data_IF_401294146052
#
_entry.id   IF_401294146052
#
_cell.length_a   1.000
_cell.length_b   1.000
_cell.length_c   1.000
_cell.angle_alpha   90.00
_cell.angle_beta   90.00
_cell.angle_gamma   90.00
#
_symmetry.space_group_name_H-M   'P 1'
#
loop_
_entity.id
_entity.type
_entity.pdbx_description
1 polymer ?
#
# COMPACT_ATOMS: atom_id res chain seq x y z
N UNK A 1 4.96 16.72 14.46
CA UNK A 1 6.64 17.44 13.64
C UNK A 1 6.53 17.75 12.44
N UNK A 2 6.53 18.89 11.91
CA UNK A 2 7.08 18.94 10.46
C UNK A 2 8.07 18.22 10.06
N UNK A 3 8.42 17.03 9.39
CA UNK A 3 9.35 16.65 8.74
C UNK A 3 10.25 17.54 8.23
N UNK A 4 11.25 17.49 8.18
CA UNK A 4 12.75 18.36 7.57
C UNK A 4 13.13 18.16 5.99
N UNK A 5 12.55 16.67 5.54
CA UNK A 5 12.51 16.50 4.35
C UNK A 5 12.06 17.42 2.88
N UNK A 6 12.78 17.72 1.93
CA UNK A 6 12.46 18.77 0.93
C UNK A 6 11.40 18.75 0.13
N UNK A 7 10.87 16.88 -0.05
CA UNK A 7 9.38 17.00 -0.58
C UNK A 7 8.68 16.19 0.09
N UNK A 8 7.96 16.65 0.31
CA UNK A 8 6.27 16.08 0.36
C UNK A 8 5.66 15.14 -0.29
N UNK A 9 5.37 13.93 -0.12
CA UNK A 9 4.42 13.45 -1.18
C UNK A 9 2.86 13.37 -0.41
N UNK A 10 1.74 13.84 -0.77
CA UNK A 10 0.74 13.66 -0.54
C UNK A 10 0.43 12.40 -1.35
N UNK A 11 -0.26 11.33 -0.79
CA UNK A 11 -0.40 10.17 -1.41
C UNK A 11 -1.70 9.75 -0.90
N UNK A 12 -3.01 9.93 -1.87
CA UNK A 12 -4.31 9.16 -2.06
C UNK A 12 -4.52 7.61 -2.12
N UNK A 13 -4.92 7.01 -1.49
CA UNK A 13 -4.60 6.01 -1.80
C UNK A 13 -6.08 5.12 -0.82
N UNK A 14 -5.78 3.83 -1.18
CA UNK A 14 -7.21 2.99 0.14
C UNK A 14 -7.00 1.61 0.23
N UNK A 15 -7.39 1.30 1.63
CA UNK A 15 -7.35 -0.36 1.64
C UNK A 15 -7.02 -1.15 0.57
N UNK A 16 -8.78 -1.23 -0.19
CA UNK A 16 -8.86 -1.86 -1.18
C UNK A 16 -8.79 -1.71 -1.98
N UNK A 17 -7.65 -0.55 -2.82
CA UNK A 17 -7.33 -0.11 -4.19
C UNK A 17 -6.27 -0.91 -4.56
N UNK A 18 -6.99 -2.05 -5.89
CA UNK A 18 -5.93 -2.83 -6.23
C UNK A 18 -5.02 -2.05 -7.23
N UNK A 19 -5.07 -1.07 -7.69
CA UNK A 19 -3.83 -0.04 -8.37
C UNK A 19 -3.00 -0.23 -7.26
N UNK A 20 -3.51 0.34 -6.29
CA UNK A 20 -2.65 1.08 -4.85
C UNK A 20 -1.89 -0.10 -4.71
N UNK A 21 -2.20 -1.17 -4.95
CA UNK A 21 -1.16 -2.66 -4.48
C UNK A 21 -0.35 -2.63 -5.55
N UNK A 22 -0.37 -2.60 -6.81
CA UNK A 22 0.08 -2.84 -8.17
C UNK A 22 1.49 -1.36 -7.78
N UNK A 23 1.12 -0.72 -7.24
CA UNK A 23 2.27 0.46 -7.29
C UNK A 23 3.22 0.17 -5.86
N UNK A 24 2.83 -0.61 -5.03
CA UNK A 24 3.82 -1.28 -4.19
C UNK A 24 5.22 -1.35 -4.64
N UNK A 25 5.60 -1.92 -5.16
CA UNK A 25 7.22 -2.09 -5.58
C UNK A 25 7.72 -0.89 -6.07
N UNK A 26 7.24 -0.32 -7.14
CA UNK A 26 7.81 1.03 -7.18
C UNK A 26 7.79 2.22 -5.58
N UNK A 27 6.78 2.20 -4.85
CA UNK A 27 6.79 2.81 -4.05
C UNK A 27 7.80 2.53 -2.77
N UNK A 28 8.09 1.11 -2.53
CA UNK A 28 8.95 0.34 -1.83
C UNK A 28 10.72 0.84 -2.70
N UNK A 29 10.94 0.40 -3.96
CA UNK A 29 11.84 0.89 -4.26
C UNK A 29 12.25 2.40 -4.40
N UNK A 30 11.01 3.21 -4.40
CA UNK A 30 11.63 4.77 -4.04
C UNK A 30 12.02 5.04 -2.79
N UNK A 31 11.47 4.55 -1.88
CA UNK A 31 11.70 4.53 -0.61
C UNK A 31 12.90 4.32 0.00
N UNK A 32 13.55 3.45 -0.49
CA UNK A 32 15.10 2.84 -0.17
C UNK A 32 15.86 3.89 -1.11
N UNK A 33 15.36 4.13 -2.40
CA UNK A 33 16.54 4.97 -2.64
C UNK A 33 16.52 6.61 -2.74
N UNK A 34 15.30 6.67 -2.35
CA UNK A 34 15.36 8.53 -2.12
C UNK A 34 14.61 8.79 -0.90
N UNK A 35 14.32 7.78 -0.07
CA UNK A 35 13.90 8.15 1.65
C UNK A 35 14.17 9.00 2.46
N UNK A 36 15.17 9.87 2.19
CA UNK A 36 15.91 10.49 3.08
C UNK A 36 15.36 12.14 2.69
N UNK A 37 14.43 12.10 1.34
CA UNK A 37 14.45 13.56 0.75
C UNK A 37 13.00 13.12 0.68
N UNK A 38 11.92 12.13 1.00
CA UNK A 38 10.62 11.79 0.88
C UNK A 38 9.75 12.08 2.14
N UNK A 39 8.86 12.44 2.22
CA UNK A 39 7.70 12.72 3.61
C UNK A 39 6.55 12.54 3.12
N UNK A 40 6.33 10.70 2.86
CA UNK A 40 5.02 10.40 2.17
C UNK A 40 3.56 10.59 3.26
N UNK A 41 2.92 11.19 3.34
CA UNK A 41 1.75 11.76 3.82
C UNK A 41 0.34 10.80 3.49
N UNK A 42 0.35 9.72 3.95
CA UNK A 42 -0.89 8.68 3.59
C UNK A 42 -2.53 9.81 4.11
N UNK A 43 -3.31 9.92 2.28
CA UNK A 43 -4.37 10.01 2.55
C UNK A 43 -5.72 9.08 2.29
N UNK A 44 -6.75 8.74 2.99
CA UNK A 44 -7.41 7.80 2.31
C UNK A 44 -8.89 8.25 1.50
N UNK A 45 -8.60 7.51 0.75
CA UNK A 45 -9.40 7.96 -0.50
C UNK A 45 -11.29 7.80 -0.74
N UNK A 46 -11.37 6.81 0.03
CA UNK A 46 -12.80 6.17 0.18
C UNK A 46 -13.23 5.45 -1.27
N UNK A 47 -12.67 4.75 -1.71
CA UNK A 47 -13.04 3.57 -2.81
C UNK A 47 -14.24 3.55 -3.03
N UNK A 48 -14.92 3.08 -1.97
CA UNK A 48 -16.07 1.98 -1.81
C UNK A 48 -16.91 2.37 -0.96
N UNK A 49 -17.61 3.71 -1.23
CA UNK A 49 -18.27 4.32 0.26
C UNK A 49 -19.61 3.28 0.57
N UNK A 50 -19.90 2.42 -0.49
CA UNK A 50 -21.31 1.28 -0.20
C UNK A 50 -21.50 0.83 -1.84
N UNK A 51 -22.04 -0.10 -1.54
CA UNK A 51 -22.60 -0.56 -3.32
C UNK A 51 -24.16 0.14 -3.67
N UNK A 52 -24.54 1.44 -3.47
CA UNK A 52 -25.33 2.06 -4.13
C UNK A 52 -24.46 2.94 -5.15
N UNK A 53 -23.21 3.19 -4.67
CA UNK A 53 -22.12 3.88 -5.73
C UNK A 53 -21.46 2.84 -6.82
N UNK A 54 -21.92 3.06 -7.70
CA UNK A 54 -21.22 2.45 -9.05
C UNK A 54 -20.35 3.01 -10.18
N UNK A 55 -18.93 2.45 -10.44
CA UNK A 55 -17.98 2.99 -10.98
C UNK A 55 -17.39 1.47 -12.11
N UNK A 56 -17.23 2.37 -13.27
CA UNK A 56 -16.38 1.53 -14.40
C UNK A 56 -16.73 0.06 -14.55
N UNK A 57 -18.44 0.03 -14.69
CA UNK A 57 -19.07 -1.13 -14.95
C UNK A 57 -19.07 -1.81 -13.41
N UNK A 58 -18.60 -2.16 -12.28
CA UNK A 58 -18.41 -2.75 -11.17
C UNK A 58 -19.62 -2.33 -10.35
N UNK A 59 -20.93 -2.89 -10.23
CA UNK A 59 -22.18 -2.65 -9.58
C UNK A 59 -22.58 -3.75 -8.41
N UNK A 60 -21.54 -4.51 -8.19
CA UNK A 60 -22.10 -5.37 -7.30
C UNK A 60 -20.62 -6.35 -6.64
N UNK A 61 -20.38 -6.94 -5.63
CA UNK A 61 -18.91 -7.67 -4.89
C UNK A 61 -19.01 -8.56 -5.98
N UNK A 62 -19.52 -9.38 -6.68
CA UNK A 62 -19.30 -10.53 -7.56
C UNK A 62 -18.84 -10.04 -9.17
N UNK A 63 -19.02 -8.80 -9.28
CA UNK A 63 -18.03 -8.06 -10.44
C UNK A 63 -16.97 -7.78 -10.13
N UNK A 64 -16.15 -7.45 -8.67
CA UNK A 64 -14.75 -7.52 -8.56
C UNK A 64 -13.90 -8.30 -8.08
N UNK A 65 -14.46 -9.50 -8.37
CA UNK A 65 -13.37 -10.92 -7.84
C UNK A 65 -12.74 -11.11 -9.38
N UNK A 66 -13.40 -11.10 -10.18
CA UNK A 66 -12.62 -11.41 -11.62
C UNK A 66 -12.00 -10.25 -11.86
N UNK A 67 -12.33 -8.66 -11.83
CA UNK A 67 -11.95 -8.13 -11.72
C UNK A 67 -10.32 -8.03 -11.41
N UNK A 68 -10.20 -8.56 -9.70
CA UNK A 68 -9.43 -8.26 -9.37
C UNK A 68 -8.10 -9.68 -9.79
N UNK A 69 -8.75 -10.37 -10.18
CA UNK A 69 -7.60 -11.76 -10.81
C UNK A 69 -7.16 -11.00 -12.06
N UNK A 70 -7.67 -10.76 -13.12
CA UNK A 70 -7.40 -9.95 -14.14
C UNK A 70 -6.69 -9.04 -13.88
N UNK A 71 -6.56 -7.66 -12.83
CA UNK A 71 -5.43 -7.09 -12.55
C UNK A 71 -4.12 -7.33 -11.66
N UNK A 72 -4.70 -8.60 -10.78
CA UNK A 72 -3.26 -9.39 -10.25
C UNK A 72 -2.20 -9.91 -11.55
N UNK A 73 -2.92 -10.28 -12.67
CA UNK A 73 -1.64 -11.00 -13.57
C UNK A 73 -1.49 -9.40 -14.28
N UNK A 74 -1.41 -8.30 -14.58
CA UNK A 74 -1.71 -7.12 -15.07
C UNK A 74 -0.56 -6.44 -14.48
N UNK A 75 -0.38 -6.41 -12.71
CA UNK A 75 0.53 -5.42 -12.17
C UNK A 75 1.43 -6.89 -11.45
N UNK A 76 1.42 -7.78 -11.84
CA UNK A 76 2.33 -9.48 -11.12
C UNK A 76 2.17 -9.18 -10.15
N UNK A 77 0.90 -8.38 -9.54
CA UNK A 77 1.19 -8.69 -8.00
C UNK A 77 0.11 -9.59 -7.79
N UNK A 78 -0.02 -10.08 -6.61
CA UNK A 78 -0.40 -11.31 -6.24
C UNK A 78 -2.11 -10.99 -5.12
N UNK A 79 -3.01 -10.96 -6.16
CA UNK A 79 -4.39 -10.76 -5.53
C UNK A 79 -5.21 -11.86 -5.60
N UNK A 80 -5.95 -12.52 -4.54
CA UNK A 80 -7.21 -13.46 -4.56
C UNK A 80 -8.29 -12.86 -4.49
N UNK A 81 -9.45 -12.90 -5.27
CA UNK A 81 -10.15 -12.16 -5.71
C UNK A 81 -11.37 -12.65 -5.12
N UNK A 82 -11.38 -13.92 -4.54
CA UNK A 82 -12.28 -15.06 -3.99
C UNK A 82 -12.74 -14.34 -2.81
N UNK A 83 -12.48 -13.62 -1.94
CA UNK A 83 -12.85 -12.69 -0.86
C UNK A 83 -14.55 -12.14 -1.41
N UNK A 84 -14.40 -11.70 -2.55
CA UNK A 84 -16.00 -10.95 -2.71
C UNK A 84 -16.90 -11.47 -3.32
N UNK A 85 -16.79 -12.97 -3.00
CA UNK A 85 -17.60 -14.26 -3.71
C UNK A 85 -17.53 -14.96 -2.01
N UNK A 86 -16.74 -15.00 -1.41
CA UNK A 86 -17.05 -15.36 -0.41
C UNK A 86 -17.32 -14.62 0.93
N UNK A 87 -16.70 -13.48 1.27
CA UNK A 87 -17.29 -12.85 2.07
C UNK A 87 -17.03 -11.22 1.79
N UNK A 88 -17.72 -10.98 1.11
CA UNK A 88 -17.69 -9.68 0.69
C UNK A 88 -17.52 -8.32 1.23
N UNK A 89 -16.45 -7.64 1.17
CA UNK A 89 -16.83 -5.86 1.92
C UNK A 89 -17.75 -5.44 1.53
N UNK A 90 -18.70 -4.25 2.06
CA UNK A 90 -19.80 -3.69 1.98
C UNK A 90 -19.06 -2.22 1.57
N UNK A 91 -17.38 -1.74 2.21
CA UNK A 91 -17.54 -0.41 2.26
C UNK A 91 -15.81 -0.36 2.43
N UNK A 92 -15.26 0.19 1.86
CA UNK A 92 -13.52 0.66 2.29
C UNK A 92 -13.47 1.84 3.39
N UNK A 93 -14.49 2.05 3.82
CA UNK A 93 -14.71 3.26 4.86
C UNK A 93 -13.83 2.64 6.41
N UNK A 94 -14.60 1.87 6.58
CA UNK A 94 -13.81 0.88 7.93
C UNK A 94 -12.60 0.80 8.04
N UNK A 95 -11.66 0.56 6.90
CA UNK A 95 -10.39 0.00 7.06
C UNK A 95 -9.68 1.32 6.50
N UNK A 96 -10.23 2.25 6.29
CA UNK A 96 -9.61 3.93 6.00
C UNK A 96 -9.83 4.69 7.02
N UNK A 97 -11.01 4.24 8.11
CA UNK A 97 -10.70 5.34 9.16
C UNK A 97 -9.57 4.41 10.33
N UNK A 98 -9.80 3.49 9.82
CA UNK A 98 -8.71 2.10 10.96
C UNK A 98 -7.31 2.89 11.22
N UNK A 99 -7.00 3.26 9.65
CA UNK A 99 -5.72 3.68 9.38
C UNK A 99 -5.33 4.80 9.69
N UNK A 100 -6.50 5.97 9.63
CA UNK A 100 -6.22 7.42 10.25
C UNK A 100 -6.69 7.21 11.68
N UNK A 101 -7.02 6.12 12.36
CA UNK A 101 -7.13 5.74 13.79
C UNK A 101 -5.55 5.64 14.48
N UNK A 102 -4.99 4.58 13.45
CA UNK A 102 -3.58 4.32 13.63
C UNK A 102 -3.03 5.17 13.61
N UNK A 103 -2.63 6.22 12.89
CA UNK A 103 -1.55 7.23 12.66
C UNK A 103 -1.94 7.90 13.93
N UNK A 104 -2.79 8.43 14.95
CA UNK A 104 -2.58 9.05 15.65
C UNK A 104 -1.87 8.44 17.10
N UNK A 105 -1.72 7.04 17.18
CA UNK A 105 -0.48 6.05 17.81
C UNK A 105 0.88 6.81 17.27
N UNK A 106 1.00 6.46 15.69
CA UNK A 106 2.33 6.37 15.31
C UNK A 106 2.06 5.71 13.41
N UNK A 107 2.84 7.17 13.13
CA UNK A 107 2.41 6.84 11.50
C UNK A 107 3.32 6.55 11.10
N UNK A 108 4.28 5.68 10.91
CA UNK A 108 5.34 4.79 10.79
C UNK A 108 4.90 3.56 10.80
N UNK A 109 4.11 2.90 11.99
CA UNK A 109 2.91 1.59 11.98
C UNK A 109 1.88 1.94 11.05
N UNK A 110 1.15 2.93 11.48
CA UNK A 110 0.27 3.05 10.62
C UNK A 110 0.26 2.90 8.86
N UNK A 111 1.50 3.03 8.49
CA UNK A 111 1.59 2.70 7.04
C UNK A 111 1.99 1.02 7.09
N UNK A 112 2.81 0.52 8.33
CA UNK A 112 3.37 -0.90 8.06
C UNK A 112 1.26 -1.50 8.21
N UNK A 113 0.53 -0.81 9.29
CA UNK A 113 -0.88 -1.80 9.37
C UNK A 113 -2.14 -1.72 8.31
N UNK A 114 -1.80 -0.60 7.45
CA UNK A 114 -2.24 -0.55 6.27
C UNK A 114 -1.86 -1.70 5.40
N UNK A 115 -0.54 -1.84 4.98
CA UNK A 115 0.04 -2.99 4.88
C UNK A 115 -0.63 -4.37 4.74
N UNK A 116 -0.11 -4.76 6.51
CA UNK A 116 -0.99 -5.75 6.82
C UNK A 116 -2.58 -6.05 6.38
N UNK A 117 -3.65 -5.10 6.57
CA UNK A 117 -4.84 -4.79 5.72
C UNK A 117 -4.66 -5.20 4.36
N UNK A 118 -4.18 -4.76 3.70
CA UNK A 118 -3.57 -5.20 1.95
C UNK A 118 -3.22 -6.51 2.27
N UNK A 119 -2.70 -6.94 2.88
CA UNK A 119 -2.28 -8.61 2.96
C UNK A 119 -3.32 -9.31 3.03
N UNK A 120 -4.09 -9.03 3.82
CA UNK A 120 -5.17 -9.68 4.84
C UNK A 120 -6.81 -9.83 3.53
N UNK A 121 -6.70 -9.11 3.56
CA UNK A 121 -7.91 -8.71 2.03
C UNK A 121 -7.30 -9.23 0.44
N UNK A 122 -6.22 -8.98 0.59
CA UNK A 122 -5.57 -9.38 -1.33
C UNK A 122 -5.14 -10.89 -1.14
N UNK A 123 -4.54 -11.37 -0.43
CA UNK A 123 -3.26 -12.36 -0.03
C UNK A 123 -4.47 -13.67 1.05
N UNK A 124 -5.35 -12.87 1.94
CA UNK A 124 -5.62 -14.29 3.04
C UNK A 124 -7.46 -14.04 2.65
N UNK A 125 -8.18 -13.31 1.90
CA UNK A 125 -9.49 -13.18 2.10
C UNK A 125 -10.22 -12.85 2.84
N UNK A 126 -9.46 -12.52 3.62
CA UNK A 126 -10.19 -11.87 5.13
C UNK A 126 -10.77 -10.45 4.67
N UNK A 127 -12.39 -10.13 5.33
CA UNK A 127 -13.00 -9.34 5.05
C UNK A 127 -12.81 -7.92 6.27
N UNK A 128 -11.30 -7.00 6.03
CA UNK A 128 -10.97 -5.91 6.60
C UNK A 128 -11.95 -5.13 7.07
N UNK A 129 -13.73 -5.46 6.84
CA UNK A 129 -14.24 -3.94 7.26
C UNK A 129 -14.68 -4.79 8.88
N UNK A 130 -14.47 -6.12 9.34
CA UNK A 130 -14.63 -6.22 10.50
C UNK A 130 -13.59 -6.19 11.41
N UNK A 131 -14.06 -5.57 12.76
CA UNK A 131 -13.42 -5.32 13.89
C UNK A 131 -12.13 -6.67 14.15
N UNK A 132 -12.60 -7.61 14.23
CA UNK A 132 -11.85 -8.53 14.52
C UNK A 132 -10.41 -8.78 13.77
N UNK A 133 -10.69 -9.12 12.13
CA UNK A 133 -9.48 -8.13 11.71
C UNK A 133 -8.63 -7.55 11.49
N UNK A 134 -9.15 -6.23 11.56
CA UNK A 134 -8.72 -4.68 12.04
C UNK A 134 -8.06 -5.12 13.15
N UNK A 135 -8.52 -5.23 14.16
CA UNK A 135 -7.52 -5.84 16.05
C UNK A 135 -6.32 -6.91 15.34
N UNK A 136 -6.81 -8.15 14.67
CA UNK A 136 -5.44 -8.84 14.80
C UNK A 136 -4.36 -8.00 13.61
N UNK A 137 -4.68 -7.22 12.66
CA UNK A 137 -3.68 -6.87 11.86
C UNK A 137 -2.96 -5.15 12.36
N UNK A 138 -4.07 -4.86 13.17
CA UNK A 138 -3.18 -3.77 14.29
C UNK A 138 -2.29 -4.50 15.46
N UNK A 139 -2.42 -5.62 16.45
CA UNK A 139 -1.64 -6.13 17.27
C UNK A 139 -0.63 -6.81 16.36
N UNK A 140 -0.46 -7.07 15.19
CA UNK A 140 0.64 -7.72 14.22
C UNK A 140 1.67 -6.90 14.15
N UNK A 141 1.17 -5.27 14.49
CA UNK A 141 2.35 -4.13 14.16
C UNK A 141 2.34 -3.51 15.63
N UNK A 142 2.54 -3.40 16.51
CA UNK A 142 2.75 -3.55 17.56
C UNK A 142 1.66 -1.82 18.38
N UNK A 143 0.59 -1.72 17.57
CA UNK A 143 -0.42 -1.08 18.09
C UNK A 143 -1.00 -1.16 19.37
N UNK A 144 -1.57 0.21 20.20
CA UNK A 144 -2.42 -0.28 21.12
C UNK A 144 -3.82 -0.36 20.37
N UNK A 145 -4.44 -1.76 20.49
CA UNK A 145 -5.58 -1.77 20.32
C UNK A 145 -7.17 -1.22 20.60
N UNK A 146 -6.71 -0.85 22.27
CA UNK A 146 -7.93 -0.79 22.99
C UNK A 146 -8.08 0.99 22.79
N UNK A 147 -6.99 1.71 22.60
CA UNK A 147 -6.63 3.08 22.17
C UNK A 147 -7.13 3.17 20.73
N UNK A 148 -6.83 2.02 19.98
CA UNK A 148 -6.80 1.92 18.66
C UNK A 148 -8.67 2.34 18.22
N UNK A 149 -9.33 1.33 18.55
CA UNK A 149 -10.62 1.62 19.06
C UNK A 149 -11.25 2.50 19.29
N UNK A 150 -10.72 2.86 20.57
CA UNK A 150 -11.35 3.85 20.56
C UNK A 150 -11.20 5.48 19.87
N UNK A 151 -10.38 5.67 18.82
CA UNK A 151 -9.52 6.68 17.75
C UNK A 151 -10.65 6.08 16.51
N UNK A 152 -10.90 4.91 16.38
CA UNK A 152 -12.00 4.29 15.54
C UNK A 152 -13.22 4.95 15.50
N UNK A 153 -13.59 4.55 17.01
CA UNK A 153 -14.90 5.18 16.71
C UNK A 153 -14.97 6.48 17.30
N UNK A 154 -14.15 7.71 17.23
CA UNK A 154 -13.65 8.61 17.46
C UNK A 154 -13.09 9.16 16.41
N UNK A 155 -11.63 9.78 16.68
CA UNK A 155 -11.06 11.00 15.89
C UNK A 155 -10.80 10.27 14.96
N UNK A 156 -10.79 9.20 14.47
CA UNK A 156 -10.36 8.38 13.19
C UNK A 156 -11.25 8.70 12.24
N UNK A 157 -12.82 8.96 12.47
CA UNK A 157 -13.57 9.07 11.45
C UNK A 157 -13.47 11.05 11.06
N UNK A 158 -13.46 11.57 11.92
CA UNK A 158 -13.20 13.25 11.28
C UNK A 158 -11.80 13.61 10.48
N UNK A 159 -10.71 12.68 11.16
CA UNK A 159 -9.75 12.56 9.91
C UNK A 159 -9.87 11.86 8.98
N UNK A 160 -10.08 10.99 8.29
CA UNK A 160 -10.79 10.34 7.53
C UNK A 160 -11.42 11.48 6.89
N UNK A 161 -12.61 12.18 7.51
CA UNK A 161 -13.40 12.94 6.33
C UNK A 161 -12.56 14.12 5.87
N UNK A 162 -11.82 14.45 6.92
CA UNK A 162 -10.71 15.37 6.32
C UNK A 162 -10.18 15.04 5.38
N UNK A 163 -9.35 13.74 5.18
CA UNK A 163 -8.83 12.90 4.07
C UNK A 163 -9.86 13.10 2.47
N UNK A 164 -11.27 13.40 2.92
CA UNK A 164 -11.84 12.81 1.73
C UNK A 164 -12.36 14.17 1.30
N UNK A 165 -12.35 15.67 2.20
CA UNK A 165 -12.76 16.71 1.98
C UNK A 165 -11.10 17.48 1.03
N UNK A 166 -10.16 17.18 1.64
CA UNK A 166 -9.08 17.58 0.67
C UNK A 166 -8.64 16.91 -0.99
N UNK A 167 -8.88 15.13 -0.99
CA UNK A 167 -8.76 14.51 -1.86
C UNK A 167 -10.33 15.78 -3.22
N UNK A 168 -11.38 16.52 -2.78
CA UNK A 168 -11.86 16.74 -3.28
C UNK A 168 -11.77 18.11 -3.53
N UNK A 169 -10.66 18.99 -2.81
CA UNK A 169 -10.34 20.12 -2.98
C UNK A 169 -9.00 20.33 -4.50
N UNK A 170 -8.24 19.19 -3.96
CA UNK A 170 -7.47 19.15 -4.76
C UNK A 170 -8.17 18.51 -6.23
N UNK A 171 -9.00 17.89 -6.49
CA UNK A 171 -9.48 17.49 -7.68
C UNK A 171 -9.18 15.72 -8.10
N UNK A 172 -8.97 15.49 -7.04
CA UNK A 172 -8.42 13.36 -6.97
C UNK A 172 -9.89 13.05 -7.51
N UNK A 173 -9.40 12.17 -8.42
CA UNK A 173 -10.62 11.49 -9.21
C UNK A 173 -10.35 9.88 -8.85
N UNK A 174 -9.19 9.55 -8.57
CA UNK A 174 -8.81 8.25 -8.44
C UNK A 174 -7.61 7.79 -7.91
N UNK A 175 -7.55 6.75 -7.92
CA UNK A 175 -6.17 6.26 -6.67
C UNK A 175 -5.23 4.80 -7.33
N UNK A 176 -4.15 4.80 -7.49
CA UNK A 176 -3.28 5.84 -6.67
C UNK A 176 -3.15 7.25 -7.05
N UNK A 177 -3.22 8.55 -6.62
CA UNK A 177 -2.79 9.89 -6.75
C UNK A 177 -1.71 10.34 -6.29
N UNK A 178 -0.55 10.37 -6.35
CA UNK A 178 0.81 11.45 -5.46
C UNK A 178 0.68 12.64 -5.82
N UNK A 179 0.96 13.42 -5.07
CA UNK A 179 1.21 14.88 -5.42
C UNK A 179 2.51 15.16 -4.70
N UNK A 180 3.41 15.12 -5.36
CA UNK A 180 5.19 15.85 -5.29
C UNK A 180 4.95 17.02 -5.19
N UNK A 181 5.63 17.54 -3.69
CA UNK A 181 5.55 19.10 -3.59
C UNK A 181 6.48 19.60 -2.87
N UNK A 182 7.17 20.49 -3.21
CA UNK A 182 8.21 21.08 -2.82
C UNK A 182 8.37 21.99 -1.69
N UNK A 183 9.40 23.04 -0.98
CA UNK A 183 9.11 23.28 -0.03
C UNK A 183 8.66 24.98 -0.87
N UNK A 184 9.06 25.56 -1.98
CA UNK A 184 8.53 26.51 -2.60
C UNK A 184 6.96 26.24 -3.21
N UNK A 185 5.71 25.34 -2.35
CA UNK A 185 4.39 24.95 -3.20
C UNK A 185 4.61 24.71 -4.50
N UNK A 186 5.72 24.12 -4.96
CA UNK A 186 5.98 23.84 -7.26
C UNK A 186 5.34 22.14 -6.89
N UNK A 187 4.18 21.96 -7.32
CA UNK A 187 3.40 20.37 -7.26
C UNK A 187 3.73 19.60 -8.74
N UNK A 188 3.75 18.29 -8.49
CA UNK A 188 4.06 17.47 -9.43
C UNK A 188 2.57 15.92 -9.28
N UNK A 189 1.49 16.23 -10.22
CA UNK A 189 0.94 14.55 -10.05
C UNK A 189 1.35 13.77 -10.57
N UNK A 190 1.26 12.43 -10.06
CA UNK A 190 1.15 11.08 -10.98
C UNK A 190 0.22 10.50 -10.73
N UNK A 191 -0.38 10.00 -11.23
CA UNK A 191 -1.79 9.23 -11.21
C UNK A 191 -1.55 7.67 -11.79
N UNK A 192 -2.46 6.95 -11.05
CA UNK A 192 -2.46 5.66 -11.67
C UNK A 192 -1.00 4.65 -11.74
N UNK A 193 -1.68 3.60 -12.29
CA UNK A 193 -0.42 2.35 -12.76
C UNK A 193 0.63 3.25 -13.74
N UNK A 194 1.93 3.52 -12.47
CA UNK A 194 2.99 3.81 -13.87
C UNK A 194 4.19 2.76 -13.57
N UNK A 195 5.43 3.02 -14.34
CA UNK A 195 6.58 2.39 -14.40
C UNK A 195 7.26 2.57 -13.22
N UNK A 196 8.39 2.37 -12.86
CA UNK A 196 9.29 3.46 -11.63
C UNK A 196 9.71 4.86 -11.96
N UNK A 197 10.35 4.96 -12.72
CA UNK A 197 11.19 6.12 -13.57
C UNK A 197 10.06 7.28 -13.97
N UNK A 198 8.69 7.30 -13.89
CA UNK A 198 7.73 8.31 -13.70
C UNK A 198 7.53 9.03 -12.18
N UNK A 199 7.66 8.31 -11.05
CA UNK A 199 7.66 8.52 -9.61
C UNK A 199 9.33 9.09 -9.67
N UNK A 200 10.50 8.32 -9.97
CA UNK A 200 11.76 8.86 -10.19
C UNK A 200 11.74 10.04 -10.57
N UNK A 201 11.38 10.39 -12.02
CA UNK A 201 11.25 11.61 -12.67
C UNK A 201 10.70 12.84 -12.01
N UNK A 202 9.54 12.68 -11.28
CA UNK A 202 8.48 13.45 -10.93
C UNK A 202 9.23 13.88 -9.54
N UNK A 203 10.43 13.11 -7.94
CA UNK A 203 10.49 13.89 -7.21
C UNK A 203 12.01 14.47 -8.10
N UNK A 204 12.77 14.23 -8.97
CA UNK A 204 13.91 14.82 -9.57
C UNK A 204 13.33 16.07 -10.15
N UNK A 205 12.43 15.99 -10.54
CA UNK A 205 12.37 17.26 -11.67
C UNK A 205 11.58 18.51 -9.95
N UNK A 206 10.92 17.76 -9.12
CA UNK A 206 10.73 18.52 -8.01
C UNK A 206 12.08 19.35 -6.73
N UNK A 207 12.44 18.16 -6.86
CA UNK A 207 14.03 18.32 -6.15
C UNK A 207 15.22 17.79 -7.08
N UNK A 208 15.82 18.46 -7.79
CA UNK A 208 17.17 17.92 -8.69
C UNK A 208 18.12 17.41 -7.71
N UNK A 209 18.19 18.10 -6.66
CA UNK A 209 19.66 17.73 -5.70
C UNK A 209 19.51 16.51 -5.07
N UNK A 210 18.58 15.96 -5.05
CA UNK A 210 18.34 14.36 -4.86
C UNK A 210 19.09 13.25 -5.23
N UNK A 211 19.80 12.60 -4.45
CA UNK A 211 21.03 11.68 -4.57
C UNK A 211 20.22 10.29 -4.15
N UNK A 212 20.26 9.66 -5.80
CA UNK A 212 19.94 8.39 -5.33
C UNK A 212 21.10 7.56 -4.63
N UNK A 213 20.44 7.22 -3.61
CA UNK A 213 21.21 5.86 -3.26
C UNK A 213 21.04 4.34 -3.53
N UNK A 214 22.10 3.74 -3.82
CA UNK A 214 22.27 2.62 -4.05
C UNK A 214 21.71 1.80 -2.91
N UNK A 215 20.31 0.54 -3.78
CA UNK A 215 20.18 -0.53 -2.68
C UNK A 215 21.44 -1.70 -2.54
N UNK A 216 22.10 -1.35 -1.57
CA UNK A 216 23.29 -1.91 -1.28
C UNK A 216 22.83 -3.75 -0.53
N UNK A 217 22.83 -4.56 -1.04
CA UNK A 217 21.82 -5.56 -0.43
C UNK A 217 23.28 -6.66 -0.09
N UNK A 218 23.16 -6.89 1.15
CA UNK A 218 24.46 -7.66 1.54
C UNK A 218 24.16 -9.23 0.95
N UNK A 219 23.35 -9.23 0.75
CA UNK A 219 22.38 -10.91 0.58
C UNK A 219 21.04 -10.73 0.01
N UNK A 220 20.56 -11.64 -0.22
CA UNK A 220 18.97 -11.76 -0.75
C UNK A 220 17.98 -11.70 0.47
N UNK A 221 18.42 -12.06 1.49
CA UNK A 221 17.73 -11.85 3.18
C UNK A 221 17.74 -10.71 3.34
N UNK A 222 18.83 -9.79 3.04
CA UNK A 222 18.85 -8.95 3.59
C UNK A 222 17.82 -7.52 3.08
N UNK A 223 17.00 -7.73 2.06
CA UNK A 223 16.08 -6.58 1.99
C UNK A 223 14.84 -7.24 2.78
N UNK A 224 14.83 -8.29 3.29
CA UNK A 224 13.72 -8.49 4.19
C UNK A 224 13.90 -7.66 5.61
N UNK A 225 14.96 -7.18 6.07
CA UNK A 225 14.90 -6.38 7.46
C UNK A 225 14.65 -5.05 6.87
N UNK A 226 14.36 -4.46 5.39
CA UNK A 226 13.60 -2.97 5.36
C UNK A 226 11.90 -3.60 4.98
N UNK A 227 11.87 -4.74 4.48
CA UNK A 227 10.80 -4.87 4.28
C UNK A 227 10.10 -6.54 4.85
N UNK A 228 9.55 -6.86 5.64
CA UNK A 228 9.30 -8.04 6.33
C UNK A 228 8.23 -9.00 5.33
N UNK A 229 7.50 -8.48 4.29
CA UNK A 229 7.16 -9.19 3.27
C UNK A 229 7.10 -8.64 1.96
N UNK A 230 7.69 -9.40 1.01
CA UNK A 230 7.66 -9.29 -0.07
C UNK A 230 6.95 -10.50 -1.38
N UNK A 231 6.69 -9.99 -2.17
CA UNK A 231 6.18 -10.56 -3.17
C UNK A 231 7.24 -10.23 -4.29
N UNK A 232 7.50 -11.06 -5.56
CA UNK A 232 8.14 -11.85 -6.33
C UNK A 232 8.47 -10.57 -7.28
N UNK A 233 7.50 -9.69 -7.61
CA UNK A 233 7.42 -8.35 -8.32
C UNK A 233 8.02 -7.25 -7.46
N UNK A 234 7.77 -7.36 -6.00
CA UNK A 234 9.06 -6.02 -5.19
C UNK A 234 10.31 -6.39 -4.74
N UNK A 235 10.38 -7.76 -5.19
CA UNK A 235 11.87 -8.19 -5.23
C UNK A 235 12.12 -7.65 -6.24
N UNK A 236 11.87 -8.43 -7.50
CA UNK A 236 12.01 -8.33 -9.02
C UNK A 236 12.47 -6.70 -9.35
N UNK A 237 11.42 -5.92 -8.74
CA UNK A 237 11.34 -4.42 -8.95
C UNK A 237 12.45 -3.57 -8.17
N UNK A 238 12.77 -3.80 -6.80
CA UNK A 238 13.78 -3.31 -6.01
C UNK A 238 15.22 -3.14 -6.66
N UNK A 239 15.22 -5.13 -6.96
CA UNK A 239 16.81 -5.92 -7.06
C UNK A 239 17.50 -5.61 -8.55
N UNK A 240 16.04 -5.12 -9.69
CA UNK A 240 16.28 -4.52 -11.14
C UNK A 240 16.77 -5.92 -11.76
N UNK A 241 16.12 -6.96 -11.36
CA UNK A 241 16.38 -8.43 -11.86
C UNK A 241 14.70 -8.68 -12.59
N UNK A 242 14.79 -9.98 -13.19
CA UNK A 242 13.82 -10.40 -13.94
C UNK A 242 12.90 -11.24 -12.66
N UNK A 243 11.18 -10.91 -13.37
CA UNK A 243 10.15 -11.52 -11.77
C UNK A 243 10.99 -13.39 -11.95
N UNK A 244 11.36 -13.91 -13.14
CA UNK A 244 11.34 -15.10 -13.27
C UNK A 244 12.51 -15.32 -12.02
N UNK A 245 13.83 -14.61 -12.35
CA UNK A 245 14.77 -14.85 -11.32
C UNK A 245 14.68 -14.21 -10.01
N UNK A 246 13.56 -13.53 -9.89
CA UNK A 246 13.32 -13.23 -8.29
C UNK A 246 12.41 -13.94 -7.39
N UNK A 247 11.32 -14.52 -8.29
CA UNK A 247 10.95 -15.67 -8.19
C UNK A 247 11.73 -17.22 -7.31
N UNK A 248 12.94 -17.51 -8.57
CA UNK A 248 13.75 -18.39 -7.70
C UNK A 248 14.67 -18.33 -6.68
N UNK A 249 14.89 -16.88 -6.72
CA UNK A 249 16.17 -16.68 -5.44
C UNK A 249 14.78 -16.68 -4.13
N UNK A 250 13.70 -16.44 -4.01
CA UNK A 250 12.59 -16.02 -2.97
C UNK A 250 12.75 -17.78 -2.84
N UNK A 251 12.56 -18.53 -4.02
CA UNK A 251 12.31 -20.33 -3.49
C UNK A 251 13.74 -20.71 -2.44
N UNK A 252 14.48 -20.35 -3.44
CA UNK A 252 15.61 -20.58 -2.71
C UNK A 252 15.82 -20.12 -0.83
N UNK A 253 15.66 -18.77 -0.95
CA UNK A 253 15.45 -18.54 0.64
C UNK A 253 14.54 -19.21 1.41
N UNK A 254 13.28 -20.06 1.00
CA UNK A 254 12.58 -20.71 1.56
C UNK A 254 12.74 -21.78 1.90
N UNK A 255 13.33 -22.83 0.77
CA UNK A 255 13.98 -23.97 0.48
C UNK A 255 14.89 -24.32 1.59
N UNK A 256 15.86 -22.94 2.19
CA UNK A 256 16.71 -22.86 3.08
C UNK A 256 15.93 -22.52 4.32
N UNK A 257 15.13 -22.43 4.49
CA UNK A 257 13.81 -22.40 5.63
C UNK A 257 14.43 -20.83 6.30
N UNK A 258 14.20 -20.22 5.68
CA UNK A 258 15.08 -18.22 6.06
C UNK A 258 13.14 -17.47 5.98
N UNK A 259 12.43 -17.70 5.63
CA UNK A 259 11.22 -17.24 4.54
C UNK A 259 10.10 -18.51 4.97
N UNK A 260 9.01 -17.76 5.10
CA UNK A 260 7.93 -18.80 5.20
C UNK A 260 7.12 -17.54 3.57
N UNK A 261 6.37 -19.19 3.08
CA UNK A 261 6.01 -18.87 1.74
C UNK A 261 4.39 -18.72 1.67
N UNK A 262 3.45 -18.34 1.43
CA UNK A 262 2.29 -17.99 1.66
C UNK A 262 1.67 -18.37 -0.32
N UNK A 263 1.37 -19.22 -0.62
CA UNK A 263 0.67 -19.07 -1.93
C UNK A 263 -0.43 -19.33 -2.09
N UNK A 264 -1.17 -18.02 -3.14
CA UNK A 264 -2.61 -18.06 -3.30
C UNK A 264 -2.63 -18.40 -4.95
N UNK A 265 -3.74 -18.20 -5.08
CA UNK A 265 -3.96 -18.60 -7.09
C UNK A 265 -3.23 -17.80 -8.10
N UNK A 266 -3.42 -16.72 -7.20
CA UNK A 266 -2.52 -16.00 -8.54
C UNK A 266 -1.67 -15.19 -8.10
N UNK A 267 -0.41 -16.22 -7.49
CA UNK A 267 0.72 -15.92 -7.19
C UNK A 267 0.83 -16.25 -5.40
N UNK A 268 2.45 -15.68 -5.28
CA UNK A 268 2.83 -15.93 -3.49
C UNK A 268 3.61 -14.38 -3.25
N UNK A 269 3.32 -14.84 -1.73
CA UNK A 269 4.18 -13.35 -1.27
C UNK A 269 4.95 -14.52 0.22
N UNK A 270 6.44 -14.04 0.40
CA UNK A 270 7.70 -14.40 1.41
C UNK A 270 7.06 -13.54 2.35
N UNK A 271 7.50 -14.17 3.53
CA UNK A 271 7.48 -13.38 4.60
C UNK A 271 9.07 -14.03 5.42
N UNK A 272 9.69 -12.98 6.58
CA UNK A 272 10.65 -13.42 7.34
C UNK A 272 10.11 -14.05 8.59
N UNK A 273 10.76 -15.13 9.01
CA UNK A 273 10.61 -16.08 10.05
C UNK A 273 10.95 -15.42 11.67
#
# INVERSE_FOLDING_TARGET
MQSDKPVKVTYFTDPICSTCWGIEPQLRKLKLEYGDYLDIDYRMGGLLPDWNYNSGGISKPSDVGPHWDEVSAHYQMPIDGDVWLEDPLHSSFPPSVAVKAAALQDEIKAATFMRKLREAVFLEKKNITRWEVISEAAAAVGLDVDQLKTDFEGLGNDLFEEDLALAKELGVRGFPTMLFTDQDSNQLKVYGFKPYETFENALLAIYPDAVKKPVNLTSDISLFEHYPTLTPKEFATITAISFEEAEEQLDKLFEQNLVDKLTIKNGSVYRLK
#
